data_IF_203568619931
#
_entry.id   IF_203568619931
#
_cell.length_a   1.000
_cell.length_b   1.000
_cell.length_c   1.000
_cell.angle_alpha   90.00
_cell.angle_beta   90.00
_cell.angle_gamma   90.00
#
_symmetry.space_group_name_H-M   'P 1'
#
loop_
_entity.id
_entity.type
_entity.pdbx_description
1 polymer ?
#
# COMPACT_ATOMS: atom_id res chain seq x y z
N UNK A 1 13.41 -1.06 -14.14
CA UNK A 1 12.58 -0.20 -12.67
C UNK A 1 13.17 -0.28 -11.69
N UNK A 2 12.73 1.06 -10.95
CA UNK A 2 13.49 0.69 -9.29
C UNK A 2 12.56 0.53 -8.36
N UNK A 3 13.22 -0.07 -7.28
CA UNK A 3 12.41 -0.54 -6.09
C UNK A 3 13.00 0.82 -5.43
N UNK A 4 11.64 1.34 -4.56
CA UNK A 4 12.23 2.14 -3.48
C UNK A 4 11.33 1.80 -2.24
N UNK A 5 11.67 1.92 -0.87
CA UNK A 5 10.66 2.05 0.10
C UNK A 5 10.86 3.34 0.62
N UNK A 6 9.20 3.49 1.17
CA UNK A 6 8.57 4.55 1.89
C UNK A 6 8.40 3.92 3.31
N UNK A 7 8.85 4.52 3.98
CA UNK A 7 8.87 4.68 6.10
C UNK A 7 7.61 5.94 5.77
N UNK A 8 6.00 5.59 6.57
CA UNK A 8 5.81 6.55 6.76
C UNK A 8 4.27 6.52 7.72
N UNK A 9 3.19 6.97 7.57
CA UNK A 9 2.19 6.64 8.26
C UNK A 9 0.92 5.93 7.37
N UNK A 10 -0.15 5.60 8.48
CA UNK A 10 -1.20 4.83 7.97
C UNK A 10 -2.23 5.27 6.66
N UNK A 11 -2.17 6.84 6.85
CA UNK A 11 -2.78 8.06 5.82
C UNK A 11 -1.82 7.85 4.67
N UNK A 12 -0.93 7.95 4.43
CA UNK A 12 -0.24 7.91 3.08
C UNK A 12 -0.13 6.63 2.60
N UNK A 13 0.27 5.85 3.47
CA UNK A 13 -0.05 4.51 2.96
C UNK A 13 -1.20 4.13 2.33
N UNK A 14 -2.48 4.49 2.92
CA UNK A 14 -4.24 3.96 2.51
C UNK A 14 -4.22 4.93 1.16
N UNK A 15 -3.58 6.18 1.22
CA UNK A 15 -3.55 6.70 -0.11
C UNK A 15 -3.14 5.91 -1.28
N UNK A 16 -1.63 5.75 -1.28
CA UNK A 16 -0.88 5.12 -2.23
C UNK A 16 -1.94 3.81 -2.72
N UNK A 17 -2.38 2.84 -1.84
CA UNK A 17 -3.21 1.64 -2.21
C UNK A 17 -4.25 2.36 -2.66
N UNK A 18 -5.32 3.31 -1.94
CA UNK A 18 -6.51 4.03 -2.95
C UNK A 18 -5.96 4.40 -4.10
N UNK A 19 -5.28 4.84 -4.82
CA UNK A 19 -4.61 5.42 -5.92
C UNK A 19 -4.20 4.49 -6.78
N UNK A 20 -3.33 3.75 -6.54
CA UNK A 20 -3.24 2.49 -7.41
C UNK A 20 -4.19 1.35 -7.63
N UNK A 21 -5.06 1.61 -6.62
CA UNK A 21 -6.65 0.69 -6.99
C UNK A 21 -7.93 1.23 -8.04
N UNK A 22 -7.57 2.68 -7.58
CA UNK A 22 -8.78 3.64 -8.15
C UNK A 22 -9.55 3.22 -7.76
N UNK A 23 -9.72 2.86 -6.45
CA UNK A 23 -10.83 3.34 -4.81
C UNK A 23 -11.24 4.15 -4.99
N UNK A 24 -12.21 4.89 -4.54
CA UNK A 24 -12.99 5.63 -3.86
C UNK A 24 -12.93 6.44 -2.68
N UNK A 25 -12.82 7.58 -2.47
CA UNK A 25 -12.27 8.16 -1.08
C UNK A 25 -12.47 7.59 0.29
N UNK A 26 -13.86 6.70 -0.01
CA UNK A 26 -14.08 6.41 1.46
C UNK A 26 -13.50 5.03 1.90
N UNK A 27 -12.99 4.52 0.91
CA UNK A 27 -12.04 3.18 1.12
C UNK A 27 -10.83 3.59 1.83
N UNK A 28 -10.41 4.92 2.29
CA UNK A 28 -9.52 4.82 3.03
C UNK A 28 -10.16 4.73 4.83
N UNK A 29 -11.47 4.86 4.82
CA UNK A 29 -12.02 4.71 6.02
C UNK A 29 -12.13 3.09 6.49
N UNK A 30 -12.09 2.84 5.48
CA UNK A 30 -12.41 0.84 5.37
C UNK A 30 -11.30 0.00 5.17
N UNK A 31 -10.13 1.00 5.18
CA UNK A 31 -8.95 -0.41 5.19
C UNK A 31 -8.29 -0.01 6.57
N UNK A 32 -7.78 -1.13 7.30
CA UNK A 32 -7.11 -1.10 9.03
C UNK A 32 -5.63 -1.03 8.24
N UNK A 33 -4.94 -0.95 8.41
CA UNK A 33 -3.31 -1.20 8.43
C UNK A 33 -2.63 -1.66 9.85
N UNK A 34 -1.72 -2.59 10.22
CA UNK A 34 -1.08 -2.60 10.97
C UNK A 34 -0.16 -2.31 11.36
N UNK A 35 0.37 -2.06 12.51
CA UNK A 35 1.61 -1.36 12.62
C UNK A 35 2.91 -2.39 12.08
N UNK A 36 4.46 -1.80 11.92
CA UNK A 36 5.20 -2.37 11.21
C UNK A 36 4.72 -3.19 9.63
N UNK A 37 3.46 -3.32 9.33
CA UNK A 37 2.91 -3.65 8.48
C UNK A 37 3.85 -3.84 7.12
N UNK A 38 4.37 -3.98 5.58
CA UNK A 38 4.33 -4.32 4.79
C UNK A 38 3.73 -4.25 3.53
N UNK A 39 3.23 -2.99 2.97
CA UNK A 39 2.11 -3.17 1.17
C UNK A 39 3.11 -2.75 0.34
N UNK A 40 2.67 -3.49 -0.69
CA UNK A 40 4.04 -3.36 -1.82
C UNK A 40 3.23 -3.04 -3.18
N UNK A 41 3.58 -2.04 -4.20
CA UNK A 41 2.29 -1.32 -5.42
C UNK A 41 3.47 -1.44 -6.19
N UNK A 42 3.02 -2.03 -7.15
CA UNK A 42 3.92 -1.87 -8.63
C UNK A 42 3.49 -0.46 -10.16
N UNK A 43 4.45 0.30 -10.16
CA UNK A 43 3.68 0.99 -11.33
C UNK A 43 4.41 0.49 -12.57
N UNK A 44 3.73 0.57 -13.62
CA UNK A 44 3.96 0.29 -14.81
C UNK A 44 4.29 1.42 -16.03
N UNK A 45 5.18 0.96 -16.91
CA UNK A 45 5.46 2.48 -18.13
C UNK A 45 4.02 2.96 -18.97
N UNK A 46 3.10 2.14 -18.81
CA UNK A 46 1.75 2.19 -19.69
C UNK A 46 0.82 3.28 -18.74
N UNK A 47 1.86 2.98 -17.69
CA UNK A 47 0.48 4.02 -16.51
C UNK A 47 -0.37 3.36 -15.67
N UNK A 48 -0.38 1.90 -15.88
CA UNK A 48 -1.07 1.11 -14.92
C UNK A 48 -0.45 1.00 -13.38
N UNK A 49 -1.31 0.51 -12.29
CA UNK A 49 -0.51 -0.18 -11.33
C UNK A 49 -1.12 -1.48 -10.89
N UNK A 50 -0.41 -2.18 -9.98
CA UNK A 50 -1.09 -3.12 -8.87
C UNK A 50 -0.83 -3.01 -8.00
N UNK A 51 -1.43 -3.45 -6.85
CA UNK A 51 -1.00 -3.81 -5.33
C UNK A 51 -0.99 -5.08 -4.88
N UNK A 52 0.35 -5.18 -4.73
CA UNK A 52 0.66 -6.87 -4.76
C UNK A 52 0.78 -7.64 -3.33
N UNK A 53 0.78 -6.57 -2.37
CA UNK A 53 1.05 -6.69 -1.10
C UNK A 53 0.34 -5.65 -0.08
N UNK A 54 -0.93 -5.89 0.86
CA UNK A 54 -1.51 -4.98 1.78
C UNK A 54 -1.39 -5.49 2.87
N UNK A 55 -0.52 -4.97 4.12
CA UNK A 55 -0.89 -4.81 5.08
C UNK A 55 -0.44 -6.27 5.89
N UNK A 56 1.12 -6.91 4.83
CA UNK A 56 1.68 -8.13 5.53
C UNK A 56 2.18 -7.14 7.10
N UNK A 57 2.38 -8.25 7.91
CA UNK A 57 2.82 -8.70 9.01
C UNK A 57 3.35 -9.77 9.18
N UNK A 58 3.63 -10.91 8.60
CA UNK A 58 4.20 -11.93 8.53
C UNK A 58 5.77 -12.33 9.10
N UNK A 59 6.35 -11.07 8.85
CA UNK A 59 7.50 -11.06 9.48
C UNK A 59 7.92 -10.89 10.62
N UNK A 60 6.55 -10.66 11.11
CA UNK A 60 6.60 -10.02 13.22
C UNK A 60 7.04 -11.59 13.37
N UNK A 61 7.61 -11.91 14.14
CA UNK A 61 7.45 -12.72 15.42
C UNK A 61 6.67 -12.44 16.41
N UNK A 62 5.68 -13.78 16.42
CA UNK A 62 4.85 -13.83 17.69
C UNK A 62 4.96 -13.84 19.24
#
# INVERSE_FOLDING_TARGET
>A
GRTVLLVTHVTPIKTFVRLALGAPPESLFRMELSAASLSAIAYYADGNASVRLVNDTSHLRA
#
